data_IF_960028571708
#
_entry.id   IF_960028571708
#
_cell.length_a   1.000
_cell.length_b   1.000
_cell.length_c   1.000
_cell.angle_alpha   90.00
_cell.angle_beta   90.00
_cell.angle_gamma   90.00
#
_symmetry.space_group_name_H-M   'P 1'
#
loop_
_entity.id
_entity.type
_entity.pdbx_description
1 polymer ?
#
# COMPACT_ATOMS: atom_id res chain seq x y z
N UNK A 1 -6.27 -7.87 10.49
CA UNK A 1 -5.34 -7.18 9.07
C UNK A 1 -6.51 -6.00 8.02
N UNK A 2 -5.51 -4.79 8.03
CA UNK A 2 -6.48 -3.48 6.85
C UNK A 2 -4.60 -3.77 5.73
N UNK A 3 -5.50 -3.85 4.63
CA UNK A 3 -4.40 -3.76 3.44
C UNK A 3 -5.48 -2.82 2.29
N UNK A 4 -4.24 -1.97 1.92
CA UNK A 4 -4.21 -1.01 0.88
C UNK A 4 -3.61 -1.32 -0.35
N UNK A 5 -4.56 -1.64 -1.50
CA UNK A 5 -3.89 -2.02 -2.87
C UNK A 5 -4.54 -0.60 -3.88
N UNK A 6 -3.50 -0.20 -4.46
CA UNK A 6 -3.88 0.54 -5.97
C UNK A 6 -5.24 0.13 -6.71
N UNK A 7 -6.00 0.96 -6.93
CA UNK A 7 -7.20 0.54 -7.52
C UNK A 7 -7.02 0.26 -8.96
N UNK A 8 -7.01 -1.08 -9.80
CA UNK A 8 -6.74 -1.39 -10.86
C UNK A 8 -6.71 -0.81 -11.87
N UNK A 9 -8.03 -0.13 -11.64
CA UNK A 9 -8.72 0.64 -12.76
C UNK A 9 -8.84 2.08 -12.27
N UNK A 10 -7.34 2.83 -11.91
CA UNK A 10 -7.39 4.31 -11.64
C UNK A 10 -5.77 4.86 -12.39
N UNK A 11 -5.73 6.18 -12.67
CA UNK A 11 -5.22 6.74 -13.78
C UNK A 11 -3.75 7.04 -12.86
N UNK A 12 -3.65 6.67 -11.95
CA UNK A 12 -2.78 6.50 -10.58
C UNK A 12 -1.93 4.75 -10.87
N UNK A 13 -2.47 4.28 -11.30
CA UNK A 13 -1.59 2.54 -11.13
C UNK A 13 -1.01 2.64 -12.84
N UNK A 14 -1.72 3.10 -14.12
CA UNK A 14 -1.28 3.79 -15.33
C UNK A 14 0.16 4.35 -15.06
N UNK A 15 0.29 5.55 -14.27
CA UNK A 15 1.53 6.12 -13.87
C UNK A 15 2.58 5.12 -12.94
N UNK A 16 2.32 4.53 -12.10
CA UNK A 16 2.94 3.53 -11.57
C UNK A 16 3.55 2.80 -12.22
N UNK A 17 2.86 1.84 -13.15
CA UNK A 17 3.27 1.17 -14.20
C UNK A 17 4.03 1.71 -15.11
N UNK A 18 4.31 2.83 -15.66
CA UNK A 18 5.30 3.78 -16.48
C UNK A 18 6.23 3.97 -15.72
N UNK A 19 6.18 4.02 -14.50
CA UNK A 19 6.79 4.29 -13.49
C UNK A 19 8.56 3.60 -12.92
N UNK A 20 7.76 2.42 -13.35
CA UNK A 20 8.28 1.19 -13.01
C UNK A 20 9.20 0.09 -14.80
N UNK A 21 8.69 0.52 -15.44
CA UNK A 21 8.76 -0.12 -16.84
C UNK A 21 7.63 -0.74 -17.11
N UNK A 22 6.50 -1.24 -16.16
CA UNK A 22 5.61 -2.24 -16.63
C UNK A 22 4.63 -1.82 -17.64
N UNK A 23 3.64 -2.54 -18.20
CA UNK A 23 2.48 -2.44 -18.54
C UNK A 23 1.36 -2.03 -17.75
N UNK A 24 0.54 -1.02 -17.96
CA UNK A 24 -0.66 -0.99 -17.45
C UNK A 24 -1.45 -2.03 -16.66
N UNK A 25 -1.92 -2.96 -17.51
CA UNK A 25 -2.54 -4.35 -17.63
C UNK A 25 -1.78 -5.64 -16.67
N UNK A 26 -0.64 -5.33 -16.98
CA UNK A 26 0.20 -6.58 -16.26
C UNK A 26 0.53 -6.33 -14.07
N UNK A 27 0.42 -4.68 -14.16
CA UNK A 27 0.22 -4.45 -12.63
C UNK A 27 -1.22 -4.44 -12.19
N UNK A 28 -2.27 -4.30 -12.96
CA UNK A 28 -3.62 -4.29 -12.99
C UNK A 28 -3.71 -5.58 -12.28
N UNK A 29 -3.32 -6.41 -13.35
CA UNK A 29 -3.54 -8.20 -13.40
C UNK A 29 -3.06 -8.58 -12.03
N UNK A 30 -1.47 -8.29 -11.84
CA UNK A 30 -1.24 -8.28 -10.23
C UNK A 30 -2.00 -7.86 -9.23
N UNK A 31 -2.34 -6.40 -8.66
CA UNK A 31 -3.22 -6.04 -8.17
C UNK A 31 -4.45 -7.29 -7.94
N UNK A 32 -5.47 -7.46 -9.06
CA UNK A 32 -6.61 -8.36 -8.77
C UNK A 32 -6.35 -9.47 -8.61
N UNK A 33 -5.56 -10.05 -8.88
CA UNK A 33 -4.60 -11.25 -8.47
C UNK A 33 -4.54 -11.34 -6.72
N UNK A 34 -3.78 -10.66 -6.10
CA UNK A 34 -3.32 -10.44 -4.98
C UNK A 34 -4.53 -10.02 -4.28
N UNK A 35 -6.02 -9.01 -4.76
CA UNK A 35 -7.10 -8.86 -4.11
C UNK A 35 -7.92 -10.38 -3.75
N UNK A 36 -7.81 -11.30 -5.20
CA UNK A 36 -8.13 -11.97 -4.84
C UNK A 36 -8.34 -13.43 -3.79
N UNK A 37 -6.76 -13.53 -3.76
CA UNK A 37 -5.79 -13.99 -2.63
C UNK A 37 -6.08 -13.75 -1.19
N UNK A 38 -6.54 -12.15 -0.99
CA UNK A 38 -6.53 -12.01 0.18
C UNK A 38 -7.97 -12.26 0.54
N UNK A 39 -9.08 -12.05 -0.64
CA UNK A 39 -10.31 -12.42 -0.41
C UNK A 39 -10.74 -13.99 0.58
N UNK A 40 -9.91 -15.19 -0.23
CA UNK A 40 -9.75 -16.81 0.20
C UNK A 40 -9.58 -16.92 1.15
N UNK A 41 -8.18 -15.35 2.06
CA UNK A 41 -7.92 -15.62 3.07
C UNK A 41 -8.84 -15.15 4.39
N UNK A 42 -9.60 -14.12 3.82
CA UNK A 42 -10.48 -13.72 4.91
C UNK A 42 -11.63 -14.76 5.47
N UNK A 43 -11.88 -15.55 5.04
CA UNK A 43 -12.73 -16.59 5.53
C UNK A 43 -11.78 -17.69 6.73
N UNK A 44 -10.62 -17.29 6.62
CA UNK A 44 -9.84 -17.44 7.96
C UNK A 44 -8.94 -16.85 8.74
N UNK A 45 -9.12 -14.99 8.47
CA UNK A 45 -8.55 -14.43 9.56
C UNK A 45 -9.29 -13.16 9.47
N UNK A 46 -9.43 -12.33 11.05
CA UNK A 46 -10.04 -10.50 10.51
C UNK A 46 -8.57 -10.37 9.10
N UNK A 47 -9.40 -9.74 7.83
CA UNK A 47 -8.80 -9.06 7.27
C UNK A 47 -10.03 -8.02 6.29
N UNK A 48 -9.48 -6.62 6.01
CA UNK A 48 -10.55 -5.92 5.61
C UNK A 48 -9.12 -5.06 4.03
N UNK A 49 -9.55 -5.30 3.02
CA UNK A 49 -8.69 -5.01 1.85
C UNK A 49 -9.68 -3.83 1.11
N UNK A 50 -9.06 -2.65 0.68
CA UNK A 50 -9.42 -1.49 0.45
C UNK A 50 -8.59 -0.85 -0.86
N UNK A 51 -9.44 -0.37 -1.95
CA UNK A 51 -9.12 0.02 -2.98
C UNK A 51 -8.51 1.84 -3.13
N UNK A 52 -7.15 2.31 -3.26
CA UNK A 52 -7.14 3.38 -3.21
C UNK A 52 -6.67 4.29 -4.51
N UNK A 53 -6.94 5.37 -4.74
CA UNK A 53 -6.86 6.07 -6.30
C UNK A 53 -5.89 7.12 -6.49
N UNK A 54 -4.93 7.56 -5.15
CA UNK A 54 -3.93 8.16 -5.26
C UNK A 54 -2.89 7.53 -5.58
N UNK A 55 -1.98 8.49 -6.31
CA UNK A 55 -0.38 7.64 -6.48
C UNK A 55 0.27 7.87 -5.28
N UNK A 56 0.80 6.50 -5.01
CA UNK A 56 1.60 5.97 -3.81
C UNK A 56 3.01 6.70 -4.16
N UNK A 57 3.48 7.23 -3.08
CA UNK A 57 4.77 7.75 -2.71
C UNK A 57 5.28 6.57 -1.79
N UNK A 58 4.86 6.39 -0.82
CA UNK A 58 5.46 5.47 0.60
C UNK A 58 4.43 4.11 0.07
N UNK A 59 5.60 3.04 0.39
CA UNK A 59 5.05 1.80 0.73
C UNK A 59 5.21 1.43 2.32
N UNK A 60 4.30 1.31 3.13
CA UNK A 60 4.20 1.27 4.79
C UNK A 60 3.35 -0.35 4.95
N UNK A 61 4.14 -0.91 5.97
CA UNK A 61 4.42 -1.84 6.62
C UNK A 61 4.09 -1.49 8.24
N UNK A 62 2.67 -1.88 8.89
CA UNK A 62 3.18 -2.01 10.43
C UNK A 62 3.15 -2.61 10.94
N UNK A 63 3.44 -3.10 12.19
CA UNK A 63 3.10 -4.04 13.36
C UNK A 63 3.24 -3.27 14.68
N UNK A 64 1.89 -3.27 15.48
CA UNK A 64 2.07 -2.55 16.84
C UNK A 64 2.62 -1.24 16.53
N UNK A 65 3.69 -1.41 16.78
CA UNK A 65 4.38 0.35 17.37
C UNK A 65 5.64 0.15 16.66
N UNK A 66 5.91 -0.67 15.74
CA UNK A 66 6.84 -0.88 14.66
C UNK A 66 6.27 -0.40 13.21
N UNK A 67 6.62 0.41 12.60
CA UNK A 67 6.40 0.46 11.21
C UNK A 67 7.69 0.41 10.05
N UNK A 68 7.86 -0.12 9.42
CA UNK A 68 8.61 -0.05 8.22
C UNK A 68 8.41 0.29 6.88
N UNK A 69 8.97 1.60 6.15
CA UNK A 69 8.66 2.59 5.02
C UNK A 69 9.78 2.56 4.33
N UNK A 70 8.96 2.40 3.00
CA UNK A 70 10.44 2.41 1.92
C UNK A 70 9.59 3.15 0.84
N UNK A 71 10.01 3.81 -0.09
CA UNK A 71 9.83 5.02 -0.87
C UNK A 71 9.26 4.38 -2.26
N UNK A 72 8.47 4.73 -3.14
CA UNK A 72 7.80 4.44 -4.57
C UNK A 72 8.67 5.18 -5.21
N UNK A 73 9.44 5.26 -6.38
CA UNK A 73 9.42 5.78 -7.58
C UNK A 73 10.06 5.72 -8.37
N UNK A 74 10.50 6.60 -9.27
CA UNK A 74 10.98 5.95 -10.92
C UNK A 74 11.88 5.41 -10.81
N UNK A 75 11.94 4.09 -11.54
CA UNK A 75 12.99 3.35 -11.43
C UNK A 75 13.57 2.01 -10.37
N UNK A 76 12.56 2.91 -9.31
CA UNK A 76 12.78 1.71 -8.42
C UNK A 76 11.27 0.76 -7.98
N UNK A 77 11.91 -0.73 -8.34
CA UNK A 77 10.69 -1.19 -7.45
C UNK A 77 10.49 -1.68 -6.01
N UNK A 78 9.31 -1.13 -5.47
CA UNK A 78 9.34 -0.79 -4.08
C UNK A 78 10.01 -2.36 -3.28
N UNK A 79 9.90 -3.70 -3.47
CA UNK A 79 11.07 -4.17 -3.09
C UNK A 79 12.71 -4.13 -3.28
N UNK A 80 13.12 -3.49 -4.01
CA UNK A 80 14.60 -2.97 -3.88
C UNK A 80 14.51 -2.09 -3.29
N UNK A 81 13.95 -0.89 -2.68
CA UNK A 81 13.79 -0.08 -1.72
C UNK A 81 14.46 -0.45 -1.12
N UNK A 82 15.14 0.65 0.42
CA UNK A 82 16.04 0.32 1.35
C UNK A 82 14.72 0.87 2.00
N UNK A 83 14.43 -0.26 3.48
CA UNK A 83 13.31 0.22 3.77
C UNK A 83 14.22 0.02 5.47
N UNK A 84 12.93 1.01 5.89
CA UNK A 84 13.80 2.19 7.25
C UNK A 84 12.41 1.81 8.52
N UNK A 85 13.22 1.42 9.58
CA UNK A 85 12.72 1.22 10.45
C UNK A 85 12.09 2.27 11.44
N UNK A 86 10.62 2.51 12.03
CA UNK A 86 10.28 3.43 12.22
C UNK A 86 9.83 3.10 13.71
N UNK A 87 10.19 3.47 14.64
CA UNK A 87 9.42 2.99 15.88
C UNK A 87 8.50 3.88 16.63
N UNK A 88 7.47 3.89 17.43
CA UNK A 88 6.39 4.74 18.05
C UNK A 88 7.37 5.29 19.25
N UNK A 89 7.99 6.41 19.81
CA UNK A 89 8.27 6.69 20.76
C UNK A 89 7.52 8.28 21.30
N UNK A 90 7.77 8.47 22.27
CA UNK A 90 7.09 9.68 23.41
C UNK A 90 7.29 10.86 22.52
N UNK A 91 8.17 11.30 21.71
CA UNK A 91 8.59 12.22 21.09
C UNK A 91 8.98 12.20 19.01
N UNK A 92 8.51 10.97 19.08
CA UNK A 92 8.79 10.73 17.44
C UNK A 92 7.44 11.09 16.77
N UNK A 93 7.64 11.87 16.35
CA UNK A 93 6.54 12.56 15.12
C UNK A 93 5.86 11.50 13.81
N UNK A 94 7.57 10.97 13.18
CA UNK A 94 7.22 10.12 11.92
C UNK A 94 6.02 9.09 11.98
N UNK A 95 6.31 8.35 13.16
CA UNK A 95 5.67 6.91 13.13
C UNK A 95 4.16 7.57 13.00
N UNK A 96 3.40 8.83 13.97
CA UNK A 96 2.38 9.14 14.22
C UNK A 96 1.68 10.14 12.96
N UNK A 97 2.82 10.65 12.11
CA UNK A 97 2.42 11.18 10.79
C UNK A 97 2.39 10.15 9.96
N UNK A 98 3.16 9.09 9.41
CA UNK A 98 2.44 7.91 8.96
C UNK A 98 0.95 7.07 8.87
N UNK A 99 1.08 6.56 10.37
CA UNK A 99 -0.29 6.23 10.59
C UNK A 99 -1.57 7.17 10.47
N UNK A 100 -1.31 8.60 10.76
CA UNK A 100 -2.50 9.10 10.19
C UNK A 100 -2.89 9.74 8.77
N UNK A 101 -1.38 9.62 7.95
CA UNK A 101 -1.59 9.31 6.25
C UNK A 101 -2.48 8.07 6.13
N UNK A 102 -1.91 6.75 6.46
CA UNK A 102 -2.43 5.29 6.37
C UNK A 102 -3.93 5.71 6.98
N UNK A 103 -4.76 6.08 7.66
CA UNK A 103 -5.75 6.22 8.14
C UNK A 103 -6.59 6.75 7.22
N UNK A 104 -5.62 8.32 6.42
CA UNK A 104 -6.40 9.16 5.98
C UNK A 104 -6.78 8.46 4.03
N UNK A 105 -5.59 7.43 3.65
CA UNK A 105 -5.85 6.87 2.78
C UNK A 105 -7.32 5.73 2.69
N UNK A 106 -7.07 5.17 3.90
CA UNK A 106 -8.84 4.77 4.11
C UNK A 106 -9.67 5.40 4.36
N UNK A 107 -9.90 6.40 4.71
CA UNK A 107 -11.17 6.86 4.78
C UNK A 107 -11.56 7.94 3.42
N UNK A 108 -10.84 7.47 2.40
CA UNK A 108 -11.18 7.93 1.02
C UNK A 108 -10.85 6.54 0.15
N UNK A 109 -10.57 5.29 0.61
CA UNK A 109 -10.26 4.21 -0.02
C UNK A 109 -12.02 3.24 -0.30
N UNK A 110 -11.76 2.68 -0.98
CA UNK A 110 -13.27 1.94 -1.17
C UNK A 110 -13.00 0.37 -0.69
N UNK A 111 -13.54 0.10 0.14
CA UNK A 111 -13.59 -1.30 1.06
C UNK A 111 -13.63 -2.43 -0.21
N UNK A 112 -13.26 -3.27 -0.46
CA UNK A 112 -13.24 -4.39 -1.25
C UNK A 112 -13.86 -6.32 -0.91
N UNK A 113 -13.17 -6.56 0.52
CA UNK A 113 -13.08 -7.41 1.60
C UNK A 113 -13.21 -6.96 2.62
#
# INVERSE_FOLDING_TARGET
>A
MRVLLLDPDSDALARRAAEIGESAESLAGGVRLAEARLRELADSCDIQVYRYRMLPTWRLIRTDSTMFVSAFDAGWEGHESATYKVMATPHGPLFRGFRRMFEAIIDGAQRTV
#
